data_IF_034572359093
#
_entry.id   IF_034572359093
#
_cell.length_a   1.000
_cell.length_b   1.000
_cell.length_c   1.000
_cell.angle_alpha   90.00
_cell.angle_beta   90.00
_cell.angle_gamma   90.00
#
_symmetry.space_group_name_H-M   'P 1'
#
loop_
_entity.id
_entity.type
_entity.pdbx_description
1 polymer ?
#
# COMPACT_ATOMS: atom_id res chain seq x y z
N UNK A 1 -65.58 -31.19 -31.87
CA UNK A 1 -64.44 -30.54 -31.31
C UNK A 1 -64.45 -30.33 -29.86
N UNK A 2 -63.91 -31.59 -29.51
CA UNK A 2 -63.67 -30.84 -27.65
C UNK A 2 -62.17 -30.12 -28.00
N UNK A 3 -62.22 -29.00 -26.92
CA UNK A 3 -61.19 -28.70 -26.85
C UNK A 3 -59.96 -29.53 -25.78
N UNK A 4 -58.70 -29.07 -26.36
CA UNK A 4 -57.65 -29.60 -25.53
C UNK A 4 -57.17 -28.58 -24.28
N UNK A 5 -57.32 -29.48 -22.75
CA UNK A 5 -56.86 -28.85 -21.74
C UNK A 5 -55.57 -29.57 -21.08
N UNK A 6 -54.51 -28.70 -21.32
CA UNK A 6 -53.27 -28.68 -21.02
C UNK A 6 -52.69 -29.48 -19.89
N UNK A 7 -51.82 -30.22 -19.60
CA UNK A 7 -51.17 -30.42 -18.34
C UNK A 7 -50.27 -29.83 -18.29
N UNK A 8 -50.31 -28.60 -17.13
CA UNK A 8 -49.34 -28.16 -16.84
C UNK A 8 -48.43 -28.73 -15.38
N UNK A 9 -47.31 -29.34 -15.80
CA UNK A 9 -46.33 -29.85 -14.91
C UNK A 9 -45.05 -28.28 -14.58
N UNK A 10 -45.75 -28.26 -13.06
CA UNK A 10 -44.80 -27.25 -12.38
C UNK A 10 -43.28 -27.68 -12.31
N UNK A 11 -42.21 -26.91 -12.63
CA UNK A 11 -40.84 -27.27 -12.41
C UNK A 11 -40.59 -26.90 -11.30
N UNK A 12 -40.92 -26.85 -10.08
CA UNK A 12 -40.28 -25.91 -9.35
C UNK A 12 -38.52 -25.96 -9.03
N UNK A 13 -38.02 -24.40 -9.34
CA UNK A 13 -36.53 -24.28 -9.41
C UNK A 13 -36.58 -24.49 -7.80
N UNK A 14 -35.14 -24.96 -7.03
CA UNK A 14 -34.69 -24.44 -5.89
C UNK A 14 -33.91 -23.36 -6.00
N UNK A 15 -34.16 -22.46 -6.00
CA UNK A 15 -32.55 -21.50 -5.83
C UNK A 15 -32.31 -22.10 -4.41
N UNK A 16 -30.65 -21.94 -4.89
CA UNK A 16 -29.77 -22.27 -4.17
C UNK A 16 -29.50 -20.82 -3.62
N UNK A 17 -29.49 -20.39 -2.09
CA UNK A 17 -28.96 -19.31 -1.79
C UNK A 17 -27.20 -19.26 -1.74
N UNK A 18 -26.53 -18.78 -3.08
CA UNK A 18 -25.20 -18.56 -2.44
C UNK A 18 -25.31 -17.29 -1.19
N UNK A 19 -24.74 -18.17 -0.42
CA UNK A 19 -23.93 -17.20 0.58
C UNK A 19 -22.84 -16.82 0.08
N UNK A 20 -22.78 -15.57 -0.30
CA UNK A 20 -21.40 -15.05 -0.09
C UNK A 20 -20.47 -14.58 0.79
N UNK A 21 -18.99 -15.54 0.43
CA UNK A 21 -18.31 -15.25 1.50
C UNK A 21 -17.42 -14.25 1.76
N UNK A 22 -17.79 -13.24 2.62
CA UNK A 22 -16.98 -12.30 2.96
C UNK A 22 -15.56 -12.09 2.64
N UNK A 23 -14.38 -11.59 2.26
CA UNK A 23 -13.15 -11.89 1.74
C UNK A 23 -12.65 -12.19 3.43
N UNK A 24 -11.40 -12.83 3.62
CA UNK A 24 -11.01 -13.04 4.88
C UNK A 24 -10.65 -11.52 5.76
N UNK A 25 -10.43 -11.25 5.24
CA UNK A 25 -10.28 -9.20 5.63
C UNK A 25 -11.40 -8.43 6.51
N UNK A 26 -12.29 -9.12 6.20
CA UNK A 26 -13.87 -8.53 6.38
C UNK A 26 -14.74 -8.87 7.22
N UNK A 27 -14.09 -10.36 8.15
CA UNK A 27 -14.64 -11.05 9.11
C UNK A 27 -14.44 -10.77 10.42
N UNK A 28 -12.97 -9.57 11.03
CA UNK A 28 -12.96 -9.81 11.96
C UNK A 28 -12.52 -8.15 12.42
N UNK A 29 -13.60 -7.22 13.31
CA UNK A 29 -12.41 -5.51 13.20
C UNK A 29 -13.12 -5.06 14.54
N UNK A 30 -12.47 -4.47 15.12
CA UNK A 30 -12.60 -3.27 16.14
C UNK A 30 -13.64 -2.99 16.76
N UNK A 31 -13.13 -2.17 17.96
CA UNK A 31 -14.33 -1.87 18.79
C UNK A 31 -15.45 -1.44 18.64
N UNK A 32 -16.38 -2.03 18.89
CA UNK A 32 -17.80 -1.59 18.28
C UNK A 32 -18.54 -2.58 16.81
N UNK A 33 -17.15 -3.63 16.29
CA UNK A 33 -17.78 -4.15 15.26
C UNK A 33 -19.31 -5.43 15.44
N UNK A 34 -20.22 -5.16 14.56
CA UNK A 34 -21.39 -6.01 15.00
C UNK A 34 -22.17 -6.95 13.76
N UNK A 35 -20.78 -7.23 13.15
CA UNK A 35 -20.85 -8.53 11.85
C UNK A 35 -20.72 -9.68 12.48
N UNK A 36 -20.99 -10.21 10.92
CA UNK A 36 -20.94 -11.87 11.35
C UNK A 36 -19.41 -12.63 12.15
N UNK A 37 -19.55 -13.02 12.53
CA UNK A 37 -18.03 -13.76 13.45
C UNK A 37 -18.03 -15.36 13.23
N UNK A 38 -18.56 -15.68 12.45
CA UNK A 38 -17.98 -17.13 11.96
C UNK A 38 -17.05 -17.25 11.20
N UNK A 39 -16.02 -17.64 11.01
CA UNK A 39 -14.68 -17.52 10.79
C UNK A 39 -15.76 -18.66 9.07
N UNK A 40 -14.70 -18.61 8.67
CA UNK A 40 -14.23 -19.58 7.02
C UNK A 40 -13.56 -20.63 7.90
N UNK A 41 -13.27 -21.76 7.27
CA UNK A 41 -12.82 -22.94 7.64
C UNK A 41 -11.14 -23.12 7.68
N UNK A 42 -10.24 -23.17 9.21
CA UNK A 42 -9.22 -22.52 8.54
C UNK A 42 -8.69 -21.40 10.12
N UNK A 43 -10.15 -19.99 9.70
CA UNK A 43 -10.00 -18.97 10.53
C UNK A 43 -10.18 -19.18 11.72
N UNK A 44 -9.69 -18.08 12.56
CA UNK A 44 -9.81 -17.99 13.87
C UNK A 44 -9.54 -16.82 14.46
N UNK A 45 -10.92 -16.07 15.15
CA UNK A 45 -10.80 -14.57 15.86
C UNK A 45 -10.29 -14.67 17.11
N UNK A 46 -8.73 -14.36 17.32
CA UNK A 46 -8.92 -14.14 18.71
C UNK A 46 -8.30 -12.74 19.14
N UNK A 47 -9.62 -12.52 20.20
CA UNK A 47 -10.02 -11.41 20.65
C UNK A 47 -8.94 -10.86 21.90
N UNK A 48 -8.02 -10.82 21.77
CA UNK A 48 -7.47 -9.91 23.60
C UNK A 48 -7.03 -8.57 23.50
N UNK A 49 -7.58 -7.90 24.17
CA UNK A 49 -7.05 -6.39 24.72
C UNK A 49 -5.74 -6.03 24.39
N UNK A 50 -5.47 -4.65 23.26
CA UNK A 50 -4.20 -4.56 23.07
C UNK A 50 -3.19 -5.13 21.94
N UNK A 51 -3.03 -5.00 20.84
CA UNK A 51 -2.30 -5.40 20.18
C UNK A 51 -1.73 -7.33 19.98
N UNK A 52 -1.85 -6.90 18.43
CA UNK A 52 -1.97 -8.20 17.77
C UNK A 52 -0.77 -7.87 16.50
N UNK A 53 0.27 -8.21 17.03
CA UNK A 53 1.48 -8.99 16.02
C UNK A 53 0.71 -10.17 15.28
N UNK A 54 1.22 -9.92 13.92
CA UNK A 54 1.65 -11.47 13.29
C UNK A 54 2.07 -12.39 14.11
N UNK A 55 1.34 -13.54 13.62
CA UNK A 55 1.57 -14.97 13.97
C UNK A 55 2.70 -15.34 12.94
N UNK A 56 4.35 -15.59 13.32
CA UNK A 56 5.13 -17.04 12.64
C UNK A 56 5.23 -17.80 13.68
N UNK A 57 5.39 -18.74 13.28
CA UNK A 57 5.72 -20.49 13.89
C UNK A 57 6.74 -20.16 14.90
N UNK A 58 6.61 -20.57 16.13
CA UNK A 58 7.62 -20.88 17.04
C UNK A 58 9.03 -21.47 16.63
N UNK A 59 10.30 -21.12 16.95
CA UNK A 59 11.08 -22.00 16.77
C UNK A 59 12.19 -21.78 18.45
N UNK A 60 12.47 -22.81 18.96
CA UNK A 60 12.76 -22.99 20.23
C UNK A 60 14.22 -22.69 20.10
N UNK A 61 15.24 -21.74 20.60
CA UNK A 61 16.34 -21.95 21.36
C UNK A 61 17.09 -21.23 22.24
N UNK A 62 17.42 -22.16 23.58
CA UNK A 62 18.17 -20.87 24.47
C UNK A 62 19.59 -19.98 24.79
N UNK A 63 19.41 -18.96 25.48
CA UNK A 63 20.01 -18.34 25.76
C UNK A 63 21.49 -18.87 26.39
N UNK A 64 22.63 -18.41 26.15
CA UNK A 64 23.32 -18.35 26.82
C UNK A 64 24.31 -17.21 26.99
N UNK A 65 24.80 -16.84 28.26
CA UNK A 65 25.23 -15.48 28.48
C UNK A 65 26.55 -15.65 28.42
N UNK A 66 27.76 -14.83 28.01
CA UNK A 66 29.03 -14.73 27.89
C UNK A 66 29.42 -13.24 27.55
N UNK A 67 30.41 -12.68 28.09
CA UNK A 67 31.10 -11.70 28.87
C UNK A 67 31.93 -10.68 27.73
N UNK A 68 31.86 -9.79 27.89
CA UNK A 68 32.37 -8.41 27.50
C UNK A 68 34.10 -9.11 27.33
N UNK A 69 34.72 -8.64 25.95
CA UNK A 69 36.51 -8.45 26.20
C UNK A 69 36.61 -7.38 25.21
N UNK A 70 37.58 -6.63 25.40
CA UNK A 70 37.81 -5.29 24.79
C UNK A 70 38.98 -5.46 23.71
N UNK A 71 39.16 -5.02 22.96
CA UNK A 71 39.93 -5.24 21.75
C UNK A 71 40.31 -3.85 20.87
N UNK A 72 41.67 -3.52 21.33
CA UNK A 72 41.89 -2.21 20.38
C UNK A 72 42.43 -2.01 19.09
N UNK A 73 41.49 -1.64 18.35
CA UNK A 73 41.44 -1.68 16.61
C UNK A 73 42.56 -0.34 16.15
N UNK A 74 43.83 -1.38 15.25
CA UNK A 74 44.79 -1.01 14.47
C UNK A 74 44.37 0.06 13.27
N UNK A 75 44.35 0.95 12.90
CA UNK A 75 44.13 1.44 11.20
C UNK A 75 44.77 0.76 10.24
N UNK A 76 43.71 -0.21 9.52
CA UNK A 76 44.07 0.05 8.00
C UNK A 76 44.11 1.32 7.20
N UNK A 77 44.90 1.40 6.29
CA UNK A 77 44.67 2.55 5.43
C UNK A 77 44.14 1.50 3.76
N UNK A 78 43.15 1.42 3.59
CA UNK A 78 42.65 1.16 2.08
C UNK A 78 42.58 2.28 1.20
N UNK A 79 43.62 1.76 0.33
CA UNK A 79 43.84 2.67 -1.12
C UNK A 79 42.13 2.50 -1.49
N UNK A 80 41.69 3.98 -2.02
CA UNK A 80 40.03 3.78 -2.78
C UNK A 80 40.93 4.31 -4.25
N UNK A 81 40.60 2.68 -5.09
CA UNK A 81 40.48 2.41 -6.54
C UNK A 81 39.29 3.11 -7.03
N UNK A 82 39.51 4.55 -7.61
CA UNK A 82 38.54 5.02 -8.60
C UNK A 82 38.48 4.16 -9.72
N UNK A 83 37.55 3.25 -9.80
CA UNK A 83 36.95 2.59 -11.18
C UNK A 83 36.13 3.79 -11.57
N UNK A 84 36.23 4.40 -12.39
CA UNK A 84 35.02 5.02 -13.35
C UNK A 84 34.38 4.23 -13.83
N UNK A 85 33.34 3.45 -13.65
CA UNK A 85 32.64 2.67 -14.32
C UNK A 85 31.06 3.05 -14.83
N UNK A 86 31.32 3.32 -16.65
CA UNK A 86 30.50 3.91 -17.12
C UNK A 86 29.03 3.20 -17.09
N UNK A 87 28.29 4.43 -17.01
CA UNK A 87 26.94 4.05 -17.31
C UNK A 87 26.58 3.36 -18.74
N UNK A 88 25.89 2.21 -18.82
CA UNK A 88 24.03 2.62 -19.17
C UNK A 88 23.33 1.89 -17.78
N UNK A 89 22.95 2.41 -16.81
CA UNK A 89 21.85 1.52 -16.29
C UNK A 89 20.86 0.78 -16.72
N UNK A 90 21.13 -0.27 -17.25
CA UNK A 90 19.96 -1.21 -17.74
C UNK A 90 18.54 -0.41 -17.40
N UNK A 91 17.86 -0.03 -18.17
CA UNK A 91 16.45 0.77 -17.60
C UNK A 91 15.68 -0.51 -17.99
N UNK A 92 15.84 -1.33 -17.24
CA UNK A 92 14.97 -2.62 -17.56
C UNK A 92 14.09 -2.77 -16.29
N UNK A 93 12.64 -2.99 -16.47
CA UNK A 93 11.91 -3.22 -15.05
C UNK A 93 12.64 -4.09 -14.23
N UNK A 94 12.32 -3.88 -13.10
CA UNK A 94 13.20 -5.23 -11.76
C UNK A 94 11.61 -6.87 -12.24
N UNK A 95 12.88 -7.78 -12.02
CA UNK A 95 11.82 -8.69 -12.21
C UNK A 95 12.23 -9.58 -11.20
N UNK A 96 11.90 -10.76 -10.93
CA UNK A 96 12.59 -11.81 -9.92
C UNK A 96 13.26 -13.12 -10.61
N UNK A 97 14.21 -13.55 -10.23
CA UNK A 97 14.75 -15.04 -10.74
C UNK A 97 14.62 -16.23 -9.12
N UNK A 98 14.04 -16.75 -9.34
CA UNK A 98 13.57 -17.64 -8.68
C UNK A 98 13.29 -17.22 -7.23
N UNK A 99 13.47 -17.26 -6.16
CA UNK A 99 13.60 -16.43 -4.66
C UNK A 99 14.25 -15.43 -4.53
N UNK A 100 14.82 -14.50 -5.64
CA UNK A 100 15.66 -13.38 -5.07
C UNK A 100 15.11 -12.18 -6.14
N UNK A 101 15.04 -11.09 -6.08
CA UNK A 101 15.27 -10.30 -7.18
C UNK A 101 16.35 -10.21 -8.18
N UNK A 102 16.03 -9.47 -9.32
CA UNK A 102 16.78 -8.82 -10.49
C UNK A 102 16.31 -7.52 -11.06
N UNK A 103 17.35 -6.71 -10.30
CA UNK A 103 17.91 -5.31 -10.66
C UNK A 103 18.76 -4.85 -11.33
N UNK A 104 18.52 -3.99 -12.37
CA UNK A 104 19.28 -3.92 -13.54
C UNK A 104 20.38 -4.70 -13.98
N UNK A 105 20.24 -5.92 -14.03
CA UNK A 105 20.97 -7.22 -14.52
C UNK A 105 21.60 -8.13 -13.26
N UNK A 106 21.15 -7.31 -12.33
CA UNK A 106 22.27 -8.44 -10.97
C UNK A 106 21.03 -8.79 -10.49
N UNK A 107 21.14 -10.29 -10.06
CA UNK A 107 20.61 -11.03 -9.20
C UNK A 107 20.67 -11.26 -7.82
N UNK A 108 20.33 -10.74 -7.04
CA UNK A 108 20.61 -10.64 -5.78
C UNK A 108 19.80 -10.15 -3.99
N UNK A 109 20.25 -9.87 -3.19
CA UNK A 109 19.45 -9.33 -2.11
C UNK A 109 19.72 -7.91 -2.11
N UNK A 110 18.87 -7.17 -2.31
CA UNK A 110 18.67 -5.56 -1.94
C UNK A 110 18.63 -4.98 -0.86
N UNK A 111 19.29 -4.12 -0.06
CA UNK A 111 18.43 -2.92 0.74
C UNK A 111 17.72 -1.73 0.48
N UNK A 112 16.97 -1.43 1.05
CA UNK A 112 15.99 -0.25 0.88
C UNK A 112 15.43 0.25 1.83
N UNK A 113 14.84 1.89 1.87
CA UNK A 113 14.34 2.39 2.45
C UNK A 113 12.61 2.46 2.60
N UNK A 114 11.88 3.17 3.17
CA UNK A 114 11.12 4.10 2.96
C UNK A 114 11.28 5.52 3.47
N UNK A 115 10.23 6.04 2.44
CA UNK A 115 10.39 7.84 2.59
C UNK A 115 9.31 7.73 2.05
N UNK A 116 8.13 8.18 3.00
CA UNK A 116 6.72 8.09 2.45
C UNK A 116 6.33 9.71 2.16
N UNK A 117 7.49 10.82 2.74
CA UNK A 117 6.97 11.81 2.22
C UNK A 117 7.75 12.57 1.69
N UNK A 118 8.54 11.62 0.74
CA UNK A 118 9.47 12.09 -0.69
C UNK A 118 8.43 13.02 -1.83
N UNK A 119 7.41 12.67 -2.01
CA UNK A 119 6.61 12.59 -3.28
C UNK A 119 5.97 13.88 -2.15
N UNK A 120 5.82 14.18 -1.42
CA UNK A 120 4.83 15.42 -0.74
C UNK A 120 6.17 16.56 -0.60
N UNK A 121 6.97 16.58 -0.76
CA UNK A 121 7.94 18.00 -0.96
C UNK A 121 7.78 18.73 -1.90
N UNK A 122 7.99 19.94 -2.15
CA UNK A 122 7.74 20.89 -3.20
C UNK A 122 9.02 21.52 -3.54
N UNK A 123 9.88 21.05 -3.03
CA UNK A 123 11.60 21.68 -3.27
C UNK A 123 12.50 20.43 -3.95
N UNK A 124 12.42 20.41 -5.09
CA UNK A 124 13.38 19.54 -6.03
C UNK A 124 14.59 19.24 -5.44
N UNK A 125 14.87 20.01 -4.80
CA UNK A 125 16.48 19.98 -4.44
C UNK A 125 16.50 19.23 -3.25
N UNK A 126 15.29 18.92 -2.49
CA UNK A 126 15.27 18.26 -1.19
C UNK A 126 15.41 16.90 -1.74
N UNK A 127 14.27 16.63 -2.71
CA UNK A 127 14.15 14.95 -3.42
C UNK A 127 15.70 14.83 -3.92
N UNK A 128 15.87 15.54 -4.72
CA UNK A 128 17.47 15.47 -4.93
C UNK A 128 18.18 15.00 -3.92
N UNK A 129 18.62 15.61 -2.87
CA UNK A 129 19.39 15.42 -1.82
C UNK A 129 18.82 13.92 -0.87
N UNK A 130 17.81 14.07 -0.81
CA UNK A 130 17.40 12.79 -0.42
C UNK A 130 17.94 11.02 -1.39
N UNK A 131 17.73 11.41 -2.62
CA UNK A 131 17.81 10.06 -3.62
C UNK A 131 19.17 10.03 -3.46
N UNK A 132 20.01 11.36 -3.78
CA UNK A 132 21.84 11.10 -3.34
C UNK A 132 22.48 10.44 -2.43
N UNK A 133 21.78 10.92 -1.11
CA UNK A 133 21.78 10.31 0.36
C UNK A 133 21.59 8.32 0.52
N UNK A 134 20.69 8.20 -0.84
CA UNK A 134 20.43 6.42 -0.66
C UNK A 134 21.54 6.08 -1.69
N UNK A 135 21.77 6.66 -2.69
CA UNK A 135 23.19 6.29 -3.36
C UNK A 135 24.35 6.08 -2.92
N UNK A 136 24.51 7.27 -2.12
CA UNK A 136 25.83 7.07 -1.22
C UNK A 136 25.67 6.41 -0.08
N UNK A 137 24.49 5.73 0.69
CA UNK A 137 24.29 4.46 1.07
C UNK A 137 24.51 3.25 0.68
N UNK A 138 24.59 2.82 -1.11
CA UNK A 138 24.43 2.17 -1.60
C UNK A 138 23.03 1.14 -1.99
N UNK A 139 21.75 2.05 -1.06
CA UNK A 139 20.66 1.67 -1.49
C UNK A 139 19.80 1.65 -2.51
N UNK A 140 19.24 0.70 -3.06
CA UNK A 140 18.48 0.09 -4.29
C UNK A 140 17.19 0.47 -4.52
N UNK A 141 16.25 0.54 -3.23
CA UNK A 141 14.98 0.26 -3.44
C UNK A 141 14.96 1.37 -2.29
N UNK A 142 13.46 1.86 -3.25
CA UNK A 142 12.91 3.11 -1.79
C UNK A 142 11.41 2.83 -2.35
N UNK A 143 10.45 2.40 -0.72
CA UNK A 143 9.21 2.66 -1.04
C UNK A 143 8.58 4.38 -0.48
N UNK A 144 7.85 4.67 -2.02
CA UNK A 144 7.03 6.23 -1.07
C UNK A 144 5.52 5.85 -1.28
N UNK A 145 5.26 6.73 -1.43
CA UNK A 145 3.91 6.49 -0.93
C UNK A 145 3.08 7.39 -2.27
N UNK A 146 2.15 7.08 -3.15
CA UNK A 146 1.62 6.98 -4.21
C UNK A 146 0.15 7.82 -3.91
N UNK A 147 0.15 7.76 -2.59
CA UNK A 147 -1.55 7.99 -2.44
C UNK A 147 -0.96 9.92 -1.43
N UNK A 148 -2.16 10.57 -1.43
CA UNK A 148 -2.27 11.52 -0.45
C UNK A 148 -4.21 11.88 -0.66
N UNK A 149 -5.12 11.23 -0.78
CA UNK A 149 -6.17 12.06 -0.36
C UNK A 149 -6.52 12.78 0.65
N UNK A 150 -7.70 13.26 0.33
CA UNK A 150 -8.52 14.15 1.30
C UNK A 150 -9.86 14.54 0.69
N UNK A 151 -10.43 14.95 1.88
CA UNK A 151 -11.56 15.16 1.80
C UNK A 151 -12.46 16.57 1.09
N UNK A 152 -11.08 17.68 1.56
CA UNK A 152 -11.82 19.12 1.53
C UNK A 152 -10.32 19.45 0.55
N UNK A 153 -10.36 20.23 -0.30
CA UNK A 153 -9.26 20.54 -0.95
C UNK A 153 -8.23 21.66 -0.01
N UNK A 154 -6.85 21.35 0.25
CA UNK A 154 -6.03 22.08 1.51
C UNK A 154 -5.92 23.20 1.41
N UNK A 155 -5.13 24.23 1.93
CA UNK A 155 -4.31 25.31 1.62
C UNK A 155 -3.51 25.33 0.40
N UNK A 156 -3.48 26.47 0.17
CA UNK A 156 -2.84 26.70 -1.25
C UNK A 156 -1.21 26.22 -1.19
N UNK A 157 -0.48 25.74 -1.99
CA UNK A 157 0.57 25.07 -1.59
C UNK A 157 0.75 23.77 -0.59
N UNK A 158 -0.18 23.08 -0.01
CA UNK A 158 -0.10 21.94 0.26
C UNK A 158 -0.47 20.77 -0.44
N UNK A 159 0.80 19.83 -0.82
CA UNK A 159 0.46 18.56 -1.85
C UNK A 159 -0.77 17.95 -1.36
N UNK A 160 -1.72 17.34 -2.64
CA UNK A 160 -2.67 16.21 -2.51
C UNK A 160 -3.05 16.10 -3.90
N UNK A 161 -3.10 14.88 -3.63
CA UNK A 161 -2.80 13.93 -5.06
C UNK A 161 -5.14 13.52 -5.78
N UNK A 162 -5.11 13.35 -5.01
CA UNK A 162 -6.36 12.77 -4.94
C UNK A 162 -8.04 13.61 -3.59
N UNK A 163 -8.73 14.27 -4.27
CA UNK A 163 -9.93 14.56 -3.32
C UNK A 163 -11.25 13.51 -3.43
N UNK A 164 -11.73 12.99 -2.72
CA UNK A 164 -12.90 11.81 -2.48
C UNK A 164 -13.49 12.70 -2.15
N UNK A 165 -14.53 12.53 -2.30
CA UNK A 165 -16.16 13.73 -2.82
C UNK A 165 -17.25 12.71 -3.49
N UNK A 166 -18.64 12.54 -2.73
CA UNK A 166 -19.61 11.91 -2.62
C UNK A 166 -20.23 12.43 -4.50
N UNK A 167 -19.89 13.75 -4.46
CA UNK A 167 -20.39 14.44 -5.76
C UNK A 167 -19.60 13.91 -7.20
N UNK A 168 -18.36 13.14 -7.25
CA UNK A 168 -17.41 12.60 -7.96
C UNK A 168 -16.28 13.10 -7.28
N UNK A 169 -15.27 11.90 -7.50
CA UNK A 169 -13.72 12.43 -6.89
C UNK A 169 -12.71 13.17 -8.34
N UNK A 170 -11.47 13.74 -7.60
CA UNK A 170 -10.85 14.50 -8.40
C UNK A 170 -9.42 14.36 -8.23
N UNK A 171 -8.53 13.61 -9.15
CA UNK A 171 -7.46 13.28 -8.81
C UNK A 171 -6.47 14.96 -9.47
N UNK A 172 -5.65 15.46 -8.83
CA UNK A 172 -4.68 16.34 -9.04
C UNK A 172 -3.56 16.07 -9.55
N UNK A 173 -3.54 16.32 -10.89
CA UNK A 173 -2.73 16.33 -11.80
C UNK A 173 -1.48 17.70 -11.91
N UNK A 174 -1.66 18.80 -11.40
CA UNK A 174 -0.79 19.90 -11.44
C UNK A 174 -0.11 20.15 -10.63
N UNK A 175 0.86 21.32 -10.32
CA UNK A 175 2.13 21.46 -9.38
C UNK A 175 2.17 20.97 -8.12
N UNK A 176 1.36 21.08 -7.36
CA UNK A 176 1.11 20.79 -6.54
C UNK A 176 0.55 19.21 -6.23
N UNK A 177 0.26 18.41 -7.32
CA UNK A 177 -0.65 17.07 -7.58
C UNK A 177 0.74 16.09 -7.29
N UNK A 178 0.11 15.09 -8.45
CA UNK A 178 0.77 13.85 -8.77
C UNK A 178 2.22 14.71 -9.76
N UNK A 179 2.53 15.91 -9.92
CA UNK A 179 3.80 16.31 -11.07
C UNK A 179 4.67 16.20 -9.80
N UNK A 180 4.27 16.36 -8.36
CA UNK A 180 5.47 16.16 -6.90
C UNK A 180 6.13 14.64 -7.08
N UNK A 181 5.24 13.40 -7.61
CA UNK A 181 5.27 12.23 -7.75
C UNK A 181 6.26 11.75 -9.24
N UNK A 182 6.05 12.51 -10.32
CA UNK A 182 6.46 12.69 -11.26
C UNK A 182 7.68 12.92 -11.16
N UNK A 183 8.30 14.01 -10.58
CA UNK A 183 9.86 14.49 -10.11
C UNK A 183 10.54 13.09 -9.73
N UNK A 184 9.84 12.82 -8.32
CA UNK A 184 9.90 11.38 -7.85
C UNK A 184 10.95 10.64 -8.54
N UNK A 185 10.01 10.35 -9.42
CA UNK A 185 9.79 9.32 -10.24
C UNK A 185 11.80 9.00 -11.50
N UNK A 186 11.37 10.62 -12.14
CA UNK A 186 12.32 11.12 -12.87
C UNK A 186 14.04 10.94 -12.12
N UNK A 187 13.84 11.71 -10.72
CA UNK A 187 14.76 12.10 -10.22
C UNK A 187 15.59 10.53 -9.61
N UNK A 188 14.34 9.64 -9.28
CA UNK A 188 15.36 8.29 -9.19
C UNK A 188 15.44 7.10 -10.33
N UNK A 189 15.28 7.43 -11.36
CA UNK A 189 15.46 7.03 -12.72
C UNK A 189 17.13 7.37 -13.26
N UNK A 190 17.20 8.49 -12.81
CA UNK A 190 18.44 9.28 -12.86
C UNK A 190 19.27 8.36 -12.12
N UNK A 191 19.38 8.45 -11.04
CA UNK A 191 19.69 7.58 -9.90
C UNK A 191 19.95 5.89 -9.92
N UNK A 192 19.37 5.10 -11.02
CA UNK A 192 19.01 3.78 -10.52
C UNK A 192 18.56 3.65 -9.43
N UNK A 193 17.43 4.04 -9.01
CA UNK A 193 16.74 3.84 -7.68
C UNK A 193 15.38 3.06 -7.74
N UNK A 194 15.16 1.98 -7.42
CA UNK A 194 14.03 1.48 -7.68
C UNK A 194 12.77 1.94 -7.05
N UNK A 195 11.74 2.41 -7.30
CA UNK A 195 10.41 2.48 -6.24
C UNK A 195 9.40 1.27 -6.29
N UNK A 196 8.87 1.00 -4.94
CA UNK A 196 7.56 0.67 -4.44
C UNK A 196 7.02 1.77 -4.47
N UNK A 197 5.55 1.88 -5.08
CA UNK A 197 4.93 2.97 -4.79
C UNK A 197 3.25 2.29 -4.82
N UNK A 198 2.66 2.29 -4.02
CA UNK A 198 1.31 1.81 -3.32
C UNK A 198 0.29 3.20 -3.57
N UNK A 199 -0.76 2.52 -3.67
CA UNK A 199 -2.14 3.60 -4.42
C UNK A 199 -2.98 4.30 -2.89
N UNK A 200 -3.36 3.25 -2.00
CA UNK A 200 -3.77 3.62 -0.71
C UNK A 200 -3.22 2.88 0.48
N UNK A 201 -3.62 4.34 1.83
CA UNK A 201 -3.43 3.63 3.12
C UNK A 201 -4.80 2.93 3.51
N UNK A 202 -4.06 1.59 4.51
CA UNK A 202 -5.42 1.18 5.17
C UNK A 202 -5.49 2.21 6.26
N UNK A 203 -4.18 2.78 6.77
CA UNK A 203 -4.52 4.16 8.50
C UNK A 203 -5.51 5.22 7.59
N UNK A 204 -5.57 6.30 8.87
CA UNK A 204 -6.14 7.71 8.12
C UNK A 204 -5.45 8.42 8.00
N UNK A 205 -3.70 8.29 8.11
CA UNK A 205 -2.72 9.42 7.63
C UNK A 205 -3.00 9.87 6.07
N UNK A 206 -2.89 10.69 5.54
CA UNK A 206 -3.16 11.24 4.15
C UNK A 206 -4.28 10.43 3.72
N UNK A 207 -5.38 10.63 4.43
CA UNK A 207 -6.96 9.77 3.93
C UNK A 207 -6.92 8.60 4.07
N UNK A 208 -6.07 7.76 3.15
CA UNK A 208 -6.46 6.21 2.92
C UNK A 208 -7.89 5.86 3.35
N UNK A 209 -8.33 4.45 3.36
CA UNK A 209 -9.69 3.91 3.60
C UNK A 209 -10.47 4.62 4.66
N UNK A 210 -10.02 5.34 5.67
CA UNK A 210 -11.05 6.22 6.14
C UNK A 210 -11.84 7.67 5.40
N UNK A 211 -11.32 7.77 4.54
CA UNK A 211 -11.28 8.91 3.60
C UNK A 211 -12.36 8.56 2.72
N UNK A 212 -11.87 7.32 1.84
CA UNK A 212 -13.03 6.70 0.53
C UNK A 212 -14.31 6.50 1.65
N UNK A 213 -14.08 5.98 3.20
CA UNK A 213 -15.62 5.37 4.16
C UNK A 213 -16.39 6.52 3.94
N UNK A 214 -15.70 7.62 4.25
CA UNK A 214 -16.31 8.73 4.34
C UNK A 214 -17.12 9.83 3.19
N UNK A 215 -16.25 9.45 2.33
CA UNK A 215 -17.40 9.81 1.22
C UNK A 215 -18.32 8.76 0.63
N UNK A 216 -18.44 7.99 0.56
CA UNK A 216 -19.32 6.71 0.58
C UNK A 216 -20.36 7.05 1.35
N UNK A 217 -20.18 7.49 2.72
CA UNK A 217 -21.36 8.04 3.82
C UNK A 217 -21.94 8.55 3.30
N UNK A 218 -21.24 10.05 3.08
CA UNK A 218 -21.87 11.06 2.29
C UNK A 218 -23.08 10.99 1.08
N UNK A 219 -22.71 9.39 0.08
CA UNK A 219 -23.25 9.72 -1.47
C UNK A 219 -24.44 8.76 -0.20
N UNK A 220 -24.20 7.72 0.44
CA UNK A 220 -25.80 7.19 0.85
C UNK A 220 -26.81 8.35 1.12
N UNK A 221 -26.30 8.95 2.58
CA UNK A 221 -26.71 10.39 2.86
C UNK A 221 -27.44 11.17 1.92
N UNK A 222 -26.84 11.35 0.85
CA UNK A 222 -27.46 12.03 -0.34
C UNK A 222 -28.55 11.26 -1.25
N UNK A 223 -28.30 10.26 -1.30
CA UNK A 223 -28.97 9.03 -1.76
C UNK A 223 -30.24 9.61 -1.59
N UNK A 224 -30.61 9.20 0.10
CA UNK A 224 -31.49 9.15 0.89
C UNK A 224 -32.78 10.19 1.32
N UNK A 225 -31.83 11.56 1.25
CA UNK A 225 -32.43 12.96 0.67
C UNK A 225 -32.91 13.38 -0.30
N UNK A 226 -32.52 12.47 -1.56
CA UNK A 226 -33.56 12.72 -2.60
C UNK A 226 -34.56 11.38 -2.81
N UNK A 227 -35.00 10.55 -1.87
CA UNK A 227 -35.98 9.41 -1.89
C UNK A 227 -37.22 10.48 -1.54
N UNK A 228 -38.25 10.34 -2.98
CA UNK A 228 -39.36 10.85 -2.66
C UNK A 228 -40.46 10.26 -1.20
N UNK A 229 -41.20 10.55 -0.06
CA UNK A 229 -41.95 10.29 0.49
C UNK A 229 -42.66 8.73 0.22
N UNK A 230 -42.45 7.79 0.64
CA UNK A 230 -43.64 7.03 0.73
C UNK A 230 -44.67 7.44 1.05
N UNK A 231 -45.85 7.44 0.17
CA UNK A 231 -47.38 7.23 0.23
C UNK A 231 -47.37 6.01 0.90
#
# INVERSE_FOLDING_TARGET
>A
MPSMKAIGAGLFALAGLVSATIPLYGQCGGTGWTGETTCVAGASCTGTTTTLTTTTKASTTSATTTTKASTTTTAATTTRTTTTGSSPSSTSFATTDGLKFQIDGETGYFAGTNSYWIGFLTNDADVDTALDDLVDAGLKILRVWGFNDVTSTPSSGTVWFQKLSASGSTINTGADGLQRLDYVVSAAEERGIKLIINFVNNWSDYGGIPATQQSNVEEQKKTQRTKPPRN
#
